data_IF_427827025646
#
_entry.id   IF_427827025646
#
_cell.length_a   1.000
_cell.length_b   1.000
_cell.length_c   1.000
_cell.angle_alpha   90.00
_cell.angle_beta   90.00
_cell.angle_gamma   90.00
#
_symmetry.space_group_name_H-M   'P 1'
#
loop_
_entity.id
_entity.type
_entity.pdbx_description
1 polymer ?
#
# COMPACT_ATOMS: atom_id res chain seq x y z
N UNK A 1 11.29 7.86 -11.81
CA UNK A 1 10.15 7.15 -11.50
C UNK A 1 9.03 7.62 -13.25
N UNK A 2 9.02 6.65 -13.47
CA UNK A 2 7.83 6.59 -14.90
C UNK A 2 6.76 6.38 -14.68
N UNK A 3 5.93 7.22 -15.44
CA UNK A 3 4.43 6.97 -15.47
C UNK A 3 3.91 6.85 -16.42
N UNK A 4 2.74 5.88 -16.84
CA UNK A 4 2.46 5.77 -17.75
C UNK A 4 0.67 5.94 -17.40
N UNK A 5 -0.10 6.32 -18.31
CA UNK A 5 -1.31 7.28 -18.20
C UNK A 5 -2.15 6.42 -19.28
N UNK A 6 -3.38 5.61 -19.43
CA UNK A 6 -4.08 5.84 -20.49
C UNK A 6 -5.22 5.74 -20.04
N UNK A 7 -6.30 6.41 -21.46
CA UNK A 7 -7.46 6.99 -21.52
C UNK A 7 -8.20 6.29 -22.23
N UNK A 8 -9.54 6.39 -22.35
CA UNK A 8 -10.47 6.13 -23.64
C UNK A 8 -10.23 6.95 -24.95
N UNK A 9 -10.03 8.27 -24.47
CA UNK A 9 -9.79 9.26 -25.49
C UNK A 9 -11.23 10.26 -24.73
N UNK A 10 -11.65 10.93 -25.41
CA UNK A 10 -12.91 11.98 -25.53
C UNK A 10 -14.34 10.78 -25.81
N UNK A 11 -15.18 11.57 -25.34
CA UNK A 11 -16.63 10.70 -25.31
C UNK A 11 -17.19 11.12 -26.93
N UNK A 12 -17.07 12.63 -27.17
CA UNK A 12 -17.75 13.22 -28.37
C UNK A 12 -16.77 12.97 -29.39
N UNK A 13 -15.72 12.53 -29.43
CA UNK A 13 -15.31 12.26 -31.30
C UNK A 13 -14.96 11.00 -31.63
N UNK A 14 -15.22 9.99 -30.80
CA UNK A 14 -14.80 8.33 -31.25
C UNK A 14 -13.20 8.52 -31.27
N UNK A 15 -12.33 9.67 -30.84
CA UNK A 15 -11.06 9.38 -31.08
C UNK A 15 -10.13 8.39 -29.93
N UNK A 16 -9.88 7.06 -30.24
CA UNK A 16 -9.22 6.12 -29.64
C UNK A 16 -8.48 6.10 -29.03
N UNK A 17 -7.85 5.44 -27.67
CA UNK A 17 -6.89 5.29 -26.73
C UNK A 17 -5.89 6.28 -26.75
N UNK A 18 -6.18 7.72 -26.01
CA UNK A 18 -4.95 8.41 -25.65
C UNK A 18 -4.22 7.83 -24.51
N UNK A 19 -2.48 7.60 -24.58
CA UNK A 19 -1.54 7.38 -23.88
C UNK A 19 -1.06 8.33 -23.67
N UNK A 20 0.21 8.69 -22.33
CA UNK A 20 1.04 9.35 -22.37
C UNK A 20 1.70 8.99 -21.37
N UNK A 21 3.28 9.20 -21.37
CA UNK A 21 4.27 8.83 -20.74
C UNK A 21 4.90 9.65 -19.70
N UNK A 22 5.42 9.48 -18.47
CA UNK A 22 6.08 11.04 -17.75
C UNK A 22 7.28 10.06 -16.98
N UNK A 23 8.11 11.11 -17.11
CA UNK A 23 9.48 10.67 -16.18
C UNK A 23 9.56 11.97 -15.70
N UNK A 24 9.92 11.45 -13.99
CA UNK A 24 10.21 12.53 -12.92
C UNK A 24 11.28 11.88 -11.86
N UNK A 25 12.11 12.98 -11.58
CA UNK A 25 12.75 12.03 -10.36
C UNK A 25 11.37 11.79 -9.31
N UNK A 26 12.17 10.70 -8.37
CA UNK A 26 11.35 10.36 -7.15
C UNK A 26 11.78 11.32 -6.10
N UNK A 27 10.72 11.39 -5.78
CA UNK A 27 10.34 12.65 -4.40
C UNK A 27 10.80 12.34 -3.40
N UNK A 28 11.84 13.07 -2.43
CA UNK A 28 12.53 12.73 -1.23
C UNK A 28 11.85 12.35 -0.32
N UNK A 29 10.17 12.65 0.10
CA UNK A 29 9.51 11.81 0.83
C UNK A 29 9.90 10.75 1.16
N UNK A 30 9.81 10.14 -0.51
CA UNK A 30 9.82 8.43 -0.77
C UNK A 30 11.06 8.25 -0.06
N UNK A 31 12.05 8.31 0.20
CA UNK A 31 13.20 8.37 0.30
C UNK A 31 13.10 8.68 2.08
N UNK A 32 12.65 9.41 2.21
CA UNK A 32 12.49 9.62 4.11
C UNK A 32 11.75 8.54 4.37
N UNK A 33 10.44 8.41 3.88
CA UNK A 33 9.27 7.11 4.17
C UNK A 33 10.25 6.19 4.10
N UNK A 34 11.20 5.21 3.65
CA UNK A 34 12.27 4.18 3.78
C UNK A 34 13.28 4.22 4.99
N UNK A 35 13.78 5.04 5.23
CA UNK A 35 14.58 5.55 6.01
C UNK A 35 13.84 5.44 7.64
N UNK A 36 12.68 6.05 7.72
CA UNK A 36 12.35 6.81 9.05
C UNK A 36 11.08 6.30 9.33
N UNK A 37 10.47 5.17 8.54
CA UNK A 37 9.44 5.01 8.41
C UNK A 37 8.03 6.37 8.51
N UNK A 38 6.63 5.58 8.74
CA UNK A 38 5.60 6.28 8.73
C UNK A 38 4.45 6.41 10.11
N UNK A 39 4.04 7.14 10.48
CA UNK A 39 2.60 7.13 11.28
C UNK A 39 1.98 7.65 10.29
N UNK A 40 1.43 6.35 10.48
CA UNK A 40 -0.01 6.20 9.86
C UNK A 40 -1.87 6.16 10.91
N UNK A 41 -2.17 7.26 10.11
CA UNK A 41 -3.76 7.07 10.77
C UNK A 41 -4.61 6.11 9.87
N UNK A 42 -5.85 5.41 11.02
CA UNK A 42 -6.69 4.69 10.26
C UNK A 42 -8.09 5.95 9.52
N UNK A 43 -8.78 4.95 8.23
CA UNK A 43 -9.95 5.80 7.68
C UNK A 43 -11.29 4.94 7.84
N UNK A 44 -11.75 5.15 8.48
CA UNK A 44 -12.87 3.85 7.53
C UNK A 44 -13.06 4.47 6.47
N UNK A 45 -13.18 3.21 5.33
CA UNK A 45 -13.78 3.58 3.84
C UNK A 45 -15.15 3.68 3.61
N UNK A 46 -16.10 3.75 4.96
CA UNK A 46 -17.38 3.60 4.89
C UNK A 46 -18.18 2.34 3.98
N UNK A 47 -17.17 1.44 3.68
CA UNK A 47 -17.65 -0.23 2.98
C UNK A 47 -17.12 -1.01 3.54
N UNK A 48 -18.57 -2.39 4.08
CA UNK A 48 -17.33 -3.59 4.58
C UNK A 48 -16.04 -4.13 3.51
N UNK A 49 -15.84 -5.49 3.94
CA UNK A 49 -14.67 -5.40 3.17
C UNK A 49 -14.78 -6.68 2.31
N UNK A 50 -16.18 -6.92 1.95
CA UNK A 50 -16.59 -7.83 0.79
C UNK A 50 -17.79 -7.08 -0.07
N UNK A 51 -17.62 -6.08 -0.10
CA UNK A 51 -18.57 -5.02 -0.44
C UNK A 51 -18.54 -4.68 -2.35
N UNK A 52 -16.90 -5.15 -3.16
CA UNK A 52 -17.01 -5.24 -4.10
C UNK A 52 -17.06 -6.57 -4.72
N UNK A 53 -17.83 -7.76 -4.24
CA UNK A 53 -17.43 -8.91 -4.49
C UNK A 53 -19.08 -8.98 -5.37
N UNK A 54 -19.75 -7.86 -5.37
CA UNK A 54 -20.96 -8.55 -6.36
C UNK A 54 -21.13 -7.13 -7.17
N UNK A 55 -20.24 -6.01 -6.73
CA UNK A 55 -20.70 -4.61 -7.59
C UNK A 55 -19.28 -4.73 -8.60
N UNK A 56 -18.70 -5.33 -9.55
CA UNK A 56 -18.06 -4.66 -10.42
C UNK A 56 -17.81 -3.18 -10.96
N UNK A 57 -19.08 -2.82 -10.90
CA UNK A 57 -19.29 -1.29 -11.45
C UNK A 57 -18.69 -0.39 -10.18
N UNK A 58 -18.42 -0.87 -9.19
CA UNK A 58 -17.64 0.03 -8.52
C UNK A 58 -16.38 -0.08 -8.64
N UNK A 59 -15.67 -0.43 -9.32
CA UNK A 59 -14.19 -0.64 -10.03
C UNK A 59 -12.78 -0.56 -8.96
N UNK A 60 -13.81 -1.58 -7.87
CA UNK A 60 -12.68 -1.91 -6.75
C UNK A 60 -11.28 -2.89 -7.13
N UNK A 61 -10.24 -2.86 -6.78
CA UNK A 61 -9.47 -3.08 -7.14
C UNK A 61 -8.43 -2.70 -8.18
N UNK A 62 -9.25 -1.52 -9.10
CA UNK A 62 -9.13 -1.30 -10.99
C UNK A 62 -7.89 0.47 -10.27
N UNK A 63 -6.56 0.24 -10.98
CA UNK A 63 -6.15 1.50 -10.92
C UNK A 63 -6.46 2.48 -12.10
N UNK A 64 -7.03 3.21 -11.57
CA UNK A 64 -7.91 4.50 -11.70
C UNK A 64 -6.90 5.70 -11.81
N UNK A 65 -7.80 6.82 -12.50
CA UNK A 65 -6.94 8.40 -12.59
C UNK A 65 -7.95 8.94 -11.23
N UNK A 66 -9.15 8.48 -11.12
CA UNK A 66 -10.23 8.89 -9.97
C UNK A 66 -9.45 8.94 -8.74
N UNK A 67 -8.61 9.59 -8.53
CA UNK A 67 -7.55 9.70 -7.16
C UNK A 67 -8.27 10.66 -5.92
N UNK A 68 -9.84 11.29 -5.86
CA UNK A 68 -10.02 12.33 -5.64
C UNK A 68 -10.22 11.77 -3.80
N UNK A 69 -10.89 10.56 -3.33
CA UNK A 69 -10.87 9.77 -2.17
C UNK A 69 -9.70 9.43 -1.76
N UNK A 70 -8.68 9.11 -2.20
CA UNK A 70 -6.99 8.65 -1.75
C UNK A 70 -6.49 9.96 -1.79
N UNK A 71 -6.56 11.34 -1.87
CA UNK A 71 -6.15 12.46 -1.73
C UNK A 71 -6.87 13.02 -0.37
N UNK A 72 -7.97 13.19 -0.54
CA UNK A 72 -8.52 13.47 0.66
C UNK A 72 -8.36 12.69 2.13
N UNK A 73 -8.00 11.23 1.92
CA UNK A 73 -7.93 10.45 3.33
C UNK A 73 -6.74 10.87 3.55
N UNK A 74 -5.66 11.27 2.59
CA UNK A 74 -4.27 11.42 2.71
C UNK A 74 -4.29 12.83 3.15
N UNK A 75 -4.71 14.23 2.71
CA UNK A 75 -4.94 15.49 3.66
C UNK A 75 -5.87 14.97 5.13
N UNK A 76 -6.11 14.26 5.55
CA UNK A 76 -7.24 13.97 6.65
C UNK A 76 -5.72 13.27 7.78
N UNK A 77 -5.16 12.34 6.99
CA UNK A 77 -4.02 11.65 8.09
C UNK A 77 -2.91 13.07 8.07
N UNK A 78 -2.71 13.50 6.95
CA UNK A 78 -1.86 14.83 7.28
C UNK A 78 -2.43 15.71 8.99
N UNK A 79 -3.66 16.40 8.28
CA UNK A 79 -4.46 16.97 9.54
C UNK A 79 -4.14 16.49 11.08
N UNK A 80 -4.71 14.83 11.03
CA UNK A 80 -4.17 13.93 12.60
C UNK A 80 -3.02 13.97 13.11
N UNK A 81 -1.81 14.40 12.37
CA UNK A 81 -0.31 14.24 12.52
C UNK A 81 -0.10 13.20 11.99
N UNK A 82 -0.74 12.02 11.08
CA UNK A 82 0.01 10.98 10.49
C UNK A 82 0.54 11.29 9.21
N UNK A 83 1.44 10.83 9.14
CA UNK A 83 1.85 10.59 7.50
C UNK A 83 1.42 10.12 6.53
N UNK A 84 0.42 9.44 6.41
CA UNK A 84 -0.20 8.57 5.79
C UNK A 84 -1.51 7.78 6.00
N UNK A 85 -2.45 7.47 5.16
CA UNK A 85 -3.78 6.85 6.05
C UNK A 85 -3.94 5.39 5.60
N UNK A 86 -4.26 4.60 6.12
CA UNK A 86 -4.86 3.12 5.83
C UNK A 86 -6.45 3.04 6.08
N UNK A 87 -7.03 2.74 4.81
CA UNK A 87 -8.29 2.38 5.15
C UNK A 87 -8.42 1.23 5.52
N UNK A 88 -9.30 1.12 6.34
CA UNK A 88 -10.09 0.32 7.49
C UNK A 88 -11.62 -0.09 6.36
N UNK A 89 -11.91 -1.37 6.14
CA UNK A 89 -13.65 -1.81 5.93
C UNK A 89 -13.90 -1.03 7.24
N UNK A 90 -15.72 -1.04 7.15
CA UNK A 90 -16.51 -0.70 8.06
C UNK A 90 -16.74 -2.08 9.25
N UNK A 91 -16.25 -2.82 8.96
CA UNK A 91 -16.74 -4.47 9.68
C UNK A 91 -15.62 -4.01 10.60
N UNK A 92 -14.39 -3.30 10.15
CA UNK A 92 -13.04 -3.34 11.24
C UNK A 92 -11.59 -3.97 10.29
N UNK A 93 -11.96 -4.32 8.87
CA UNK A 93 -10.50 -4.92 8.72
C UNK A 93 -9.64 -3.92 7.89
N UNK A 94 -8.04 -3.83 8.16
CA UNK A 94 -7.34 -3.49 7.70
C UNK A 94 -7.54 -3.57 6.32
N UNK A 95 -7.34 -2.49 4.68
CA UNK A 95 -7.09 -3.00 3.66
C UNK A 95 -5.92 -2.08 3.19
N UNK A 96 -5.97 -1.27 2.82
CA UNK A 96 -4.43 -0.40 1.70
C UNK A 96 -4.24 1.13 2.07
N UNK A 97 -3.57 1.32 1.77
CA UNK A 97 -3.16 2.60 1.90
C UNK A 97 -3.79 3.86 0.31
N UNK A 98 -4.16 4.84 0.35
CA UNK A 98 -4.21 5.50 -0.84
C UNK A 98 -3.52 5.10 -2.06
N UNK A 99 -2.03 4.68 -1.90
CA UNK A 99 -1.32 4.80 -2.59
C UNK A 99 -0.06 3.63 -2.52
N UNK A 100 -0.42 2.90 -1.54
CA UNK A 100 0.35 1.63 -1.11
C UNK A 100 -0.39 0.33 -1.02
N UNK A 101 0.09 -0.67 -1.08
CA UNK A 101 -0.19 -2.08 -0.39
C UNK A 101 0.30 -2.07 1.02
N UNK A 102 -0.48 -3.09 1.94
CA UNK A 102 -0.45 -3.10 3.63
C UNK A 102 0.31 -4.70 3.40
N UNK A 103 1.82 -4.86 3.77
CA UNK A 103 2.42 -6.24 4.30
C UNK A 103 2.40 -6.03 6.32
N UNK A 104 2.27 -7.40 6.61
CA UNK A 104 1.85 -7.50 7.93
C UNK A 104 2.95 -8.78 8.22
N UNK A 105 4.25 -9.16 9.17
CA UNK A 105 4.60 -9.86 9.06
C UNK A 105 4.21 -10.75 10.93
N UNK A 106 4.26 -11.58 10.35
CA UNK A 106 3.49 -12.75 12.05
C UNK A 106 5.16 -13.97 11.93
N UNK A 107 5.90 -13.53 13.15
CA UNK A 107 6.97 -14.71 12.56
C UNK A 107 7.74 -14.75 11.34
N UNK A 108 7.25 -15.95 10.50
CA UNK A 108 8.25 -16.20 9.02
C UNK A 108 6.95 -16.03 8.66
N UNK A 109 5.38 -15.36 8.68
CA UNK A 109 4.55 -15.14 7.98
C UNK A 109 4.45 -13.98 7.26
N UNK A 110 4.75 -13.43 6.23
CA UNK A 110 3.98 -12.04 5.37
C UNK A 110 2.61 -12.41 5.10
N UNK A 111 1.50 -11.57 5.75
CA UNK A 111 0.51 -11.13 5.41
C UNK A 111 -0.14 -9.95 4.59
N UNK A 112 -0.42 -10.26 3.83
CA UNK A 112 -1.69 -9.04 2.87
C UNK A 112 -2.83 -9.36 2.65
N UNK A 113 -3.88 -8.14 2.75
CA UNK A 113 -5.49 -7.94 2.32
C UNK A 113 -5.77 -8.82 1.38
N UNK A 114 -6.50 -9.50 0.63
CA UNK A 114 -7.01 -10.02 -0.31
C UNK A 114 -7.42 -9.04 -1.32
N UNK A 115 -7.18 -9.28 -2.41
CA UNK A 115 -7.86 -8.32 -3.45
C UNK A 115 -9.35 -9.12 -3.83
N UNK A 116 -9.96 -8.57 -5.24
CA UNK A 116 -11.22 -9.21 -5.56
C UNK A 116 -12.41 -8.43 -4.29
N UNK A 117 -13.04 -9.16 -3.72
CA UNK A 117 -13.92 -8.72 -2.80
C UNK A 117 -13.88 -7.58 -2.13
N UNK A 118 -12.49 -7.34 -1.97
CA UNK A 118 -12.00 -5.83 -1.18
C UNK A 118 -11.94 -4.77 -1.91
N UNK A 119 -11.81 -4.73 -3.20
CA UNK A 119 -11.54 -3.80 -3.68
C UNK A 119 -10.27 -3.32 -3.69
N UNK A 120 -9.29 -4.12 -3.02
CA UNK A 120 -7.67 -3.65 -2.71
C UNK A 120 -7.06 -4.15 -4.23
N UNK A 121 -6.30 -2.99 -4.66
CA UNK A 121 -5.40 -3.14 -6.04
C UNK A 121 -4.43 -4.03 -5.93
N UNK A 122 -4.64 -5.11 -6.91
CA UNK A 122 -3.63 -6.01 -7.42
C UNK A 122 -2.20 -5.84 -6.98
N UNK A 123 -1.30 -5.25 -6.18
CA UNK A 123 0.16 -4.67 -6.07
C UNK A 123 1.17 -5.48 -6.92
N UNK A 124 1.67 -5.18 -7.82
CA UNK A 124 2.58 -5.52 -8.09
C UNK A 124 3.77 -6.36 -7.60
N UNK A 125 4.43 -5.09 -6.18
CA UNK A 125 4.88 -4.71 -5.17
C UNK A 125 4.79 -5.99 -5.06
N UNK A 126 3.82 -6.43 -4.39
CA UNK A 126 3.33 -7.42 -2.94
C UNK A 126 3.61 -8.78 -4.03
N UNK A 127 3.11 -8.76 -4.80
CA UNK A 127 3.09 -10.61 -5.67
C UNK A 127 4.66 -10.81 -5.72
N UNK A 128 5.68 -9.72 -6.53
CA UNK A 128 6.72 -9.70 -6.49
C UNK A 128 7.69 -10.04 -5.21
N UNK A 129 7.31 -9.51 -3.63
CA UNK A 129 7.62 -9.68 -2.61
C UNK A 129 7.75 -10.99 -2.19
N UNK A 130 6.13 -11.31 -2.54
CA UNK A 130 6.00 -12.60 -1.74
C UNK A 130 6.40 -13.99 -2.46
N UNK A 131 6.45 -13.68 -3.73
CA UNK A 131 7.34 -15.10 -4.27
C UNK A 131 8.61 -15.12 -4.17
N UNK A 132 9.20 -13.94 -3.84
CA UNK A 132 10.62 -13.79 -3.12
C UNK A 132 10.97 -14.14 -1.96
N UNK A 133 9.55 -13.66 -1.48
CA UNK A 133 10.17 -14.29 0.31
C UNK A 133 9.45 -16.30 0.28
N UNK A 134 9.17 -16.79 -0.64
CA UNK A 134 8.47 -17.83 -0.29
C UNK A 134 10.01 -18.96 -0.78
N UNK A 135 10.58 -18.01 -2.19
CA UNK A 135 11.45 -18.71 -2.37
C UNK A 135 13.06 -18.89 -1.24
N UNK A 136 12.65 -17.90 -0.42
CA UNK A 136 13.26 -17.41 1.22
C UNK A 136 13.27 -18.52 1.96
N UNK A 137 11.59 -19.40 1.66
CA UNK A 137 11.39 -20.15 2.95
C UNK A 137 9.90 -19.44 4.21
N UNK A 138 9.92 -18.34 3.36
CA UNK A 138 8.85 -17.77 4.62
C UNK A 138 7.43 -18.07 3.68
N UNK A 139 6.35 -17.80 5.04
CA UNK A 139 4.93 -18.12 4.32
C UNK A 139 4.53 -16.68 3.47
N UNK A 140 3.74 -16.70 2.80
CA UNK A 140 3.08 -15.67 1.83
C UNK A 140 1.70 -15.95 2.34
N UNK A 141 1.07 -14.74 2.59
CA UNK A 141 -0.90 -15.24 2.58
C UNK A 141 -1.77 -14.29 2.34
N UNK A 142 -2.46 -13.94 1.77
CA UNK A 142 -3.79 -13.28 1.51
C UNK A 142 -4.96 -13.45 2.43
N UNK A 143 -5.10 -13.10 3.39
CA UNK A 143 -5.84 -12.73 4.63
C UNK A 143 -6.39 -11.31 5.15
N UNK A 144 -8.05 -11.34 5.44
CA UNK A 144 -8.33 -10.40 6.69
C UNK A 144 -7.58 -10.57 7.50
N UNK A 145 -7.18 -8.97 8.03
CA UNK A 145 -6.35 -8.42 9.22
C UNK A 145 -7.37 -7.31 10.02
N UNK A 146 -7.89 -8.02 11.36
CA UNK A 146 -8.11 -6.76 12.06
C UNK A 146 -6.77 -5.60 12.64
N UNK A 147 -7.23 -4.29 12.30
CA UNK A 147 -6.26 -3.26 12.97
C UNK A 147 -5.29 -3.70 13.88
N UNK A 148 -6.46 -4.44 14.89
CA UNK A 148 -5.23 -4.49 16.04
C UNK A 148 -4.06 -5.49 15.67
N UNK A 149 -4.30 -6.68 15.04
CA UNK A 149 -3.66 -7.63 14.72
C UNK A 149 -2.37 -6.38 13.61
N UNK A 150 -2.44 -5.44 12.65
CA UNK A 150 -1.18 -5.36 12.39
C UNK A 150 -0.41 -3.89 13.64
N UNK A 151 -1.25 -3.52 14.73
CA UNK A 151 -0.36 -3.04 15.93
C UNK A 151 0.37 -4.12 16.66
N UNK A 152 -0.10 -5.60 16.81
CA UNK A 152 0.32 -6.43 17.60
C UNK A 152 1.25 -7.23 16.82
N UNK A 153 1.58 -7.02 15.50
CA UNK A 153 2.84 -7.72 14.69
C UNK A 153 4.15 -7.95 14.86
N UNK A 154 5.05 -8.68 14.32
CA UNK A 154 6.12 -8.82 14.57
C UNK A 154 6.71 -6.88 13.33
N UNK A 155 5.90 -6.12 13.09
CA UNK A 155 6.23 -5.35 11.72
C UNK A 155 4.90 -5.01 10.77
N UNK A 156 5.23 -3.91 10.18
CA UNK A 156 4.09 -3.65 9.26
C UNK A 156 4.53 -2.48 8.20
N UNK A 157 4.50 -2.69 6.90
CA UNK A 157 4.90 -1.78 5.80
C UNK A 157 4.11 -1.56 4.77
N UNK A 158 3.69 -0.27 4.37
CA UNK A 158 3.15 0.33 3.36
C UNK A 158 4.13 0.46 2.10
N UNK A 159 3.68 -0.47 1.14
CA UNK A 159 4.57 -1.09 -0.13
C UNK A 159 4.26 -0.39 -1.39
N UNK A 160 4.62 -0.17 -2.56
CA UNK A 160 4.46 0.02 -4.02
C UNK A 160 5.92 0.20 -4.39
N UNK A 161 5.73 0.78 -6.17
CA UNK A 161 6.47 0.64 -7.02
C UNK A 161 7.17 2.40 -6.60
N UNK A 162 6.64 2.98 -6.30
CA UNK A 162 7.17 4.48 -5.93
C UNK A 162 7.81 4.62 -4.47
N UNK A 163 7.14 4.31 -3.85
CA UNK A 163 7.56 4.26 -1.98
C UNK A 163 9.02 3.41 -2.07
N UNK A 164 8.72 2.20 -2.78
CA UNK A 164 9.65 0.87 -2.18
C UNK A 164 8.76 0.74 -1.19
N UNK A 165 9.82 0.01 0.33
CA UNK A 165 9.16 -0.79 1.38
C UNK A 165 9.16 0.65 2.18
N UNK A 166 8.46 0.52 2.89
CA UNK A 166 8.47 2.15 4.18
C UNK A 166 7.40 1.27 5.28
N UNK A 167 8.60 0.86 6.23
CA UNK A 167 7.95 0.50 7.90
C UNK A 167 7.01 1.29 8.46
N UNK A 168 5.77 0.97 9.09
CA UNK A 168 4.86 1.51 9.55
C UNK A 168 5.96 2.02 11.34
N UNK A 169 6.01 3.24 11.62
CA UNK A 169 6.24 2.99 13.00
C UNK A 169 5.49 3.17 14.12
N UNK A 170 4.14 3.36 13.86
CA UNK A 170 3.04 3.35 14.71
C UNK A 170 1.18 3.37 13.72
N UNK A 171 0.45 3.21 14.11
CA UNK A 171 -0.69 3.28 13.81
C UNK A 171 -1.65 3.68 14.46
N UNK A 172 -2.77 5.08 14.35
CA UNK A 172 -3.41 5.92 15.27
C UNK A 172 -2.86 5.88 17.04
N UNK A 173 -1.58 6.03 16.59
CA UNK A 173 -0.40 6.64 17.71
C UNK A 173 -0.18 5.63 18.85
N UNK A 174 -0.63 4.12 18.22
CA UNK A 174 0.37 2.44 18.97
C UNK A 174 1.27 2.79 18.08
N UNK A 175 2.53 2.43 19.04
CA UNK A 175 3.80 1.50 18.11
C UNK A 175 3.20 0.66 17.33
N UNK A 176 4.22 0.41 16.36
CA UNK A 176 4.15 -1.05 16.05
C UNK A 176 5.76 -1.32 15.79
N UNK A 177 6.44 -2.59 16.43
CA UNK A 177 7.24 -3.16 16.27
C UNK A 177 8.27 -3.00 15.06
N UNK A 178 9.21 -3.00 14.72
CA UNK A 178 10.12 -2.42 13.85
C UNK A 178 11.40 -3.46 14.18
N UNK A 179 12.03 -4.27 13.51
CA UNK A 179 13.03 -4.86 13.03
C UNK A 179 13.67 -4.66 11.75
N UNK A 180 15.15 -3.89 12.52
CA UNK A 180 15.63 -3.48 10.93
C UNK A 180 16.77 -4.19 10.35
N UNK A 181 16.72 -5.55 10.66
CA UNK A 181 17.48 -6.87 9.85
C UNK A 181 16.53 -7.20 9.11
N UNK A 182 15.34 -7.28 9.70
CA UNK A 182 14.29 -7.95 8.74
C UNK A 182 13.56 -6.75 7.49
N UNK A 183 13.55 -5.62 7.79
CA UNK A 183 13.18 -4.34 7.12
C UNK A 183 14.12 -4.70 5.61
N UNK A 184 15.48 -4.84 6.11
CA UNK A 184 16.71 -5.03 5.24
C UNK A 184 16.62 -6.27 4.21
N UNK A 185 16.16 -7.12 4.71
CA UNK A 185 15.77 -8.32 4.16
C UNK A 185 14.95 -8.25 3.56
N UNK A 186 13.41 -7.92 3.54
CA UNK A 186 12.78 -7.12 2.70
C UNK A 186 12.35 -6.63 1.67
N UNK A 187 13.47 -5.47 1.91
CA UNK A 187 13.82 -4.54 0.82
C UNK A 187 14.84 -5.55 -0.23
N UNK A 188 15.50 -6.10 0.11
CA UNK A 188 16.06 -6.95 -0.79
C UNK A 188 15.36 -8.22 -1.46
N UNK A 189 14.51 -8.61 -0.70
CA UNK A 189 13.50 -9.57 -1.21
C UNK A 189 12.67 -8.70 -2.63
N UNK A 190 12.21 -7.67 -2.14
CA UNK A 190 11.54 -6.58 -2.89
C UNK A 190 12.33 -5.99 -4.15
N UNK A 191 13.51 -5.83 -4.37
CA UNK A 191 14.37 -6.08 -5.39
C UNK A 191 14.21 -4.29 -5.26
N UNK A 192 13.95 -3.81 -4.13
CA UNK A 192 14.40 -2.27 -3.93
C UNK A 192 16.11 -2.09 -3.84
N UNK A 193 16.66 -1.24 -4.26
CA UNK A 193 17.82 -0.43 -3.43
C UNK A 193 18.05 -0.19 -2.41
N UNK A 194 18.85 -0.39 -1.33
CA UNK A 194 18.61 0.19 -0.20
C UNK A 194 18.94 1.70 -0.11
N UNK A 195 18.39 2.47 0.65
CA UNK A 195 18.66 3.87 0.67
C UNK A 195 19.97 4.41 1.88
N UNK A 196 20.81 4.71 1.19
CA UNK A 196 22.11 4.88 2.01
C UNK A 196 21.59 6.06 2.58
N UNK A 197 22.12 5.87 4.48
CA UNK A 197 21.96 7.25 5.45
C UNK A 197 22.99 8.66 4.78
N UNK A 198 21.38 9.26 4.61
CA UNK A 198 22.22 10.86 4.09
C UNK A 198 22.80 10.93 5.46
N UNK A 199 25.16 11.12 5.77
CA UNK A 199 25.68 11.67 6.50
C UNK A 199 25.47 13.33 6.95
#
# INVERSE_FOLDING_TARGET
MLKLVLSRGREDHGVGVLGYLTVTPLPESSFDARRRGLHVASMDRGTAADAYAKAPWLLGGVKTIAYAINLAAKREAEQRGAHEALFVSADGYALEAPTAALIVRHGDELVTTPTGPTGVLASVTIATTFEAAEKAGMYATHRLMRVSEVVDSDGAWLVSSVRGIAPIRSLDGKEVPFDAEFHEQLTDLAGFPKVRAVR
#
